data_IF_862175947980
#
_entry.id   IF_862175947980
#
_cell.length_a   1.000
_cell.length_b   1.000
_cell.length_c   1.000
_cell.angle_alpha   90.00
_cell.angle_beta   90.00
_cell.angle_gamma   90.00
#
_symmetry.space_group_name_H-M   'P 1'
#
loop_
_entity.id
_entity.type
_entity.pdbx_description
1 polymer ?
#
# COMPACT_ATOMS: atom_id res chain seq x y z
N UNK A 1 -0.71 1.07 -18.30
CA UNK A 1 -1.65 -0.63 -18.03
C UNK A 1 -2.86 -0.45 -16.81
N UNK A 2 -2.68 0.77 -16.49
CA UNK A 2 -4.59 1.32 -15.93
C UNK A 2 -4.97 2.09 -17.50
N UNK A 3 -4.04 2.03 -18.56
CA UNK A 3 -4.97 2.20 -19.98
C UNK A 3 -5.27 0.88 -19.92
N UNK A 4 -6.61 1.03 -20.94
CA UNK A 4 -7.59 -0.37 -20.82
C UNK A 4 -8.68 -1.11 -20.13
N UNK A 5 -8.85 0.38 -19.48
CA UNK A 5 -10.20 0.00 -18.62
C UNK A 5 -10.98 -1.26 -18.70
N UNK A 6 -11.68 -2.42 -18.07
CA UNK A 6 -12.47 -3.31 -19.01
C UNK A 6 -14.05 -2.46 -19.19
N UNK A 7 -14.77 -2.92 -19.95
CA UNK A 7 -15.66 -2.23 -20.39
C UNK A 7 -16.75 -2.44 -19.33
N UNK A 8 -17.47 -3.36 -18.69
CA UNK A 8 -18.33 -3.51 -17.46
C UNK A 8 -17.87 -1.98 -16.58
N UNK A 9 -16.17 -1.78 -16.37
CA UNK A 9 -16.40 -0.69 -15.40
C UNK A 9 -16.54 0.50 -16.35
N UNK A 10 -16.48 0.90 -17.62
CA UNK A 10 -16.66 2.23 -18.39
C UNK A 10 -18.23 2.20 -18.13
N UNK A 11 -19.29 0.98 -18.03
CA UNK A 11 -20.52 1.24 -18.14
C UNK A 11 -21.44 0.97 -17.23
N UNK A 12 -20.25 1.28 -15.79
CA UNK A 12 -20.58 1.94 -14.93
C UNK A 12 -20.60 3.50 -15.07
N UNK A 13 -21.37 4.37 -14.36
CA UNK A 13 -22.29 5.92 -14.60
C UNK A 13 -21.59 6.62 -13.47
N UNK A 14 -21.08 5.86 -12.08
CA UNK A 14 -20.28 5.96 -10.93
C UNK A 14 -18.88 5.94 -11.41
N UNK A 15 -18.31 5.27 -11.88
CA UNK A 15 -16.76 4.93 -12.15
C UNK A 15 -16.08 5.54 -12.57
N UNK A 16 -16.33 6.55 -13.49
CA UNK A 16 -15.31 7.47 -14.41
C UNK A 16 -15.58 8.60 -13.29
N UNK A 17 -16.02 9.24 -12.18
CA UNK A 17 -16.58 9.92 -11.58
C UNK A 17 -16.07 10.15 -10.61
N UNK A 18 -15.13 11.28 -9.81
CA UNK A 18 -14.34 11.55 -8.55
C UNK A 18 -15.46 12.68 -7.82
N UNK A 19 -15.91 11.95 -6.42
CA UNK A 19 -16.77 12.87 -6.18
C UNK A 19 -16.57 14.53 -5.39
N UNK A 20 -17.44 15.27 -5.31
CA UNK A 20 -17.10 16.38 -4.89
C UNK A 20 -16.29 16.28 -3.43
N UNK A 21 -14.89 17.14 -3.09
CA UNK A 21 -14.88 17.53 -1.30
C UNK A 21 -15.62 17.55 -0.84
N UNK A 22 -15.63 17.45 0.97
CA UNK A 22 -14.95 16.50 1.34
C UNK A 22 -15.35 15.10 0.50
N UNK A 23 -13.48 14.17 0.80
CA UNK A 23 -13.91 13.24 0.46
C UNK A 23 -12.99 12.56 2.13
N UNK A 24 -13.50 11.38 2.41
CA UNK A 24 -12.67 10.17 3.24
C UNK A 24 -11.92 8.51 2.71
N UNK A 25 -11.13 8.36 3.60
CA UNK A 25 -10.36 7.20 3.06
C UNK A 25 -10.78 5.93 4.13
N UNK A 26 -11.70 5.00 3.39
CA UNK A 26 -12.52 3.52 4.22
C UNK A 26 -10.80 3.09 4.65
N UNK A 27 -9.60 3.18 5.43
CA UNK A 27 -9.02 2.38 6.06
C UNK A 27 -9.36 1.26 6.56
N UNK A 28 -10.53 0.82 6.87
CA UNK A 28 -11.14 -0.34 7.96
C UNK A 28 -10.73 -1.41 6.97
N UNK A 29 -10.62 -1.10 4.93
CA UNK A 29 -9.80 -2.15 4.59
C UNK A 29 -8.27 -2.26 4.49
N UNK A 30 -7.53 -2.01 4.96
CA UNK A 30 -6.13 -1.79 5.26
C UNK A 30 -6.01 -2.57 6.15
N UNK A 31 -5.17 -3.67 6.44
CA UNK A 31 -4.77 -3.94 7.93
C UNK A 31 -4.29 -3.18 8.54
N UNK A 32 -4.88 -3.67 9.70
CA UNK A 32 -4.21 -2.80 10.98
C UNK A 32 -2.82 -2.84 11.47
N UNK A 33 -2.23 -3.77 11.56
CA UNK A 33 -0.13 -3.76 11.29
C UNK A 33 0.13 -3.08 10.25
N UNK A 34 -0.48 -2.84 9.29
CA UNK A 34 0.02 -2.21 7.90
C UNK A 34 -0.30 -0.73 8.15
N UNK A 35 -0.90 -0.36 9.09
CA UNK A 35 -1.39 1.00 9.75
C UNK A 35 -0.38 0.89 10.52
N UNK A 36 -0.23 0.57 11.50
CA UNK A 36 0.68 0.54 12.32
C UNK A 36 2.31 0.61 12.19
N UNK A 37 2.64 0.12 10.92
CA UNK A 37 3.77 0.09 10.67
C UNK A 37 4.05 1.55 10.01
N UNK A 38 2.97 2.08 9.53
CA UNK A 38 3.33 3.04 9.02
C UNK A 38 2.90 4.79 9.65
N UNK A 39 2.54 4.06 10.99
CA UNK A 39 2.40 5.37 11.94
C UNK A 39 4.08 5.92 12.50
N UNK A 40 3.86 7.21 12.30
CA UNK A 40 5.25 7.96 12.82
C UNK A 40 6.09 8.25 11.69
N UNK A 41 5.32 8.12 10.11
CA UNK A 41 6.50 8.32 8.86
C UNK A 41 6.31 10.04 8.44
N UNK A 42 6.62 10.54 9.67
CA UNK A 42 6.75 12.30 9.57
C UNK A 42 7.92 12.75 9.85
N UNK A 43 8.29 14.22 9.22
CA UNK A 43 9.44 15.04 9.93
C UNK A 43 11.07 13.66 9.33
N UNK A 44 12.02 13.50 10.24
CA UNK A 44 13.39 13.03 10.07
C UNK A 44 12.93 11.56 10.16
N UNK A 45 13.20 10.53 8.99
CA UNK A 45 13.32 9.10 9.32
C UNK A 45 14.42 8.38 8.69
N UNK A 46 14.67 7.04 9.26
CA UNK A 46 14.63 6.76 10.38
C UNK A 46 15.02 7.48 11.31
N UNK A 47 13.94 7.55 12.45
CA UNK A 47 14.47 8.06 14.12
C UNK A 47 15.85 7.22 14.28
N UNK A 48 17.18 8.06 14.45
CA UNK A 48 17.56 6.88 15.35
C UNK A 48 18.24 7.41 16.69
N UNK A 49 19.08 6.33 17.64
CA UNK A 49 19.74 6.72 18.65
C UNK A 49 20.81 7.84 19.04
N UNK A 50 20.85 8.10 18.16
CA UNK A 50 22.07 9.79 17.88
C UNK A 50 20.93 10.90 17.87
N UNK A 51 19.85 10.59 16.62
CA UNK A 51 19.02 11.68 16.41
C UNK A 51 18.21 12.38 17.82
N UNK A 52 17.30 10.74 18.79
CA UNK A 52 16.74 11.51 19.83
C UNK A 52 17.99 11.80 20.93
N UNK A 53 19.28 11.71 21.16
CA UNK A 53 20.25 12.02 21.61
C UNK A 53 20.36 13.86 21.57
N UNK A 54 20.45 13.96 20.08
CA UNK A 54 20.34 15.63 19.86
C UNK A 54 19.42 16.22 19.35
N UNK A 55 17.79 15.44 19.84
CA UNK A 55 16.53 16.12 20.14
C UNK A 55 16.39 16.61 22.01
N UNK A 56 17.07 15.71 22.75
CA UNK A 56 17.10 15.59 23.86
C UNK A 56 15.60 14.94 24.47
N UNK A 57 15.67 13.75 23.40
CA UNK A 57 14.71 12.95 23.52
C UNK A 57 13.24 13.43 23.48
N UNK A 58 13.13 14.48 22.76
CA UNK A 58 11.26 15.33 22.07
C UNK A 58 11.88 15.08 20.81
N UNK A 59 11.00 14.32 19.83
CA UNK A 59 11.05 14.80 18.58
C UNK A 59 9.61 15.16 17.84
N UNK A 60 10.38 16.11 16.89
CA UNK A 60 8.81 16.70 16.59
C UNK A 60 8.86 16.50 14.68
N UNK A 61 8.03 16.50 14.28
CA UNK A 61 8.57 16.57 12.37
C UNK A 61 9.37 17.80 12.02
N UNK A 62 9.24 18.82 12.69
CA UNK A 62 10.15 19.31 12.23
C UNK A 62 11.53 19.63 12.94
N UNK A 63 12.85 19.07 12.41
CA UNK A 63 13.55 18.97 13.46
C UNK A 63 14.21 20.37 14.59
N UNK A 64 14.86 19.89 16.37
CA UNK A 64 15.54 20.86 16.64
C UNK A 64 16.96 21.27 16.14
N UNK A 65 17.43 22.39 17.11
CA UNK A 65 18.43 22.42 16.28
C UNK A 65 19.38 22.00 16.18
N UNK A 66 18.99 20.45 17.35
CA UNK A 66 20.51 19.81 17.73
C UNK A 66 20.27 18.91 16.84
N UNK A 67 19.51 18.25 16.69
CA UNK A 67 18.83 17.50 15.34
C UNK A 67 20.02 17.87 14.12
N UNK A 68 19.49 19.61 13.57
CA UNK A 68 19.75 20.27 12.38
C UNK A 68 21.61 20.02 12.50
N UNK A 69 22.14 20.66 13.67
CA UNK A 69 23.68 20.46 13.98
C UNK A 69 24.11 18.88 13.58
N UNK A 70 23.71 18.31 13.98
CA UNK A 70 23.68 16.62 13.77
C UNK A 70 23.83 16.58 12.43
N UNK A 71 23.19 16.50 12.02
CA UNK A 71 22.76 16.73 10.31
C UNK A 71 23.78 16.86 9.81
N UNK A 72 23.86 18.38 9.64
CA UNK A 72 25.19 19.63 9.54
C UNK A 72 26.55 19.08 9.70
N UNK A 73 26.93 18.76 10.96
CA UNK A 73 28.52 17.72 10.75
C UNK A 73 28.53 16.75 10.70
N UNK A 74 27.62 15.52 10.22
CA UNK A 74 27.76 14.63 9.83
C UNK A 74 27.30 14.78 7.85
N UNK A 75 26.93 15.95 7.42
CA UNK A 75 27.36 15.90 5.68
C UNK A 75 25.65 15.22 5.41
N UNK A 76 24.69 14.88 6.25
CA UNK A 76 23.53 13.95 6.25
C UNK A 76 22.91 14.82 4.71
N UNK A 77 22.68 13.42 3.71
CA UNK A 77 21.89 13.88 3.08
C UNK A 77 20.22 13.75 2.73
N UNK A 78 19.39 13.97 2.46
CA UNK A 78 17.81 13.41 2.09
C UNK A 78 17.18 12.97 1.12
N UNK A 79 15.96 12.18 1.20
CA UNK A 79 15.23 12.04 0.17
C UNK A 79 13.67 12.49 0.57
N UNK A 80 13.35 13.12 -0.29
CA UNK A 80 11.51 13.35 0.77
C UNK A 80 10.75 12.32 -0.18
N UNK A 81 9.70 11.93 0.50
CA UNK A 81 8.96 10.59 0.60
C UNK A 81 8.04 10.87 0.98
N UNK A 82 6.79 10.45 -0.05
CA UNK A 82 5.38 10.61 0.22
C UNK A 82 5.11 9.53 0.53
N UNK A 83 3.95 9.16 0.92
CA UNK A 83 3.39 7.68 1.42
C UNK A 83 1.67 8.21 0.88
N UNK A 84 1.64 7.37 -0.60
CA UNK A 84 0.66 8.02 -1.70
C UNK A 84 -0.37 6.42 -1.18
N UNK A 85 -1.92 7.11 -0.70
CA UNK A 85 -2.97 6.21 -0.75
C UNK A 85 -3.88 5.75 -2.80
N UNK A 86 -4.04 4.99 -3.14
CA UNK A 86 -4.31 4.65 -4.51
C UNK A 86 -5.51 4.01 -4.25
N UNK A 87 -6.60 4.88 -4.77
CA UNK A 87 -8.17 4.57 -4.59
C UNK A 87 -9.01 3.81 -5.71
N UNK A 88 -9.65 2.59 -5.67
CA UNK A 88 -10.16 1.78 -6.36
C UNK A 88 -11.73 2.63 -7.03
N UNK A 89 -12.51 2.75 -5.82
CA UNK A 89 -13.58 2.93 -5.78
C UNK A 89 -13.83 4.02 -5.38
N UNK A 90 -15.09 4.83 -5.29
CA UNK A 90 -15.91 5.78 -4.22
C UNK A 90 -17.29 5.11 -3.52
N UNK A 91 -17.52 5.08 -2.58
CA UNK A 91 -18.42 5.04 -1.85
C UNK A 91 -19.01 5.62 -0.54
N UNK A 92 -20.51 5.83 -0.47
CA UNK A 92 -20.89 6.56 0.56
C UNK A 92 -20.55 5.88 1.49
N UNK A 93 -20.52 5.93 2.65
CA UNK A 93 -20.76 6.08 4.42
C UNK A 93 -20.75 6.26 5.11
N UNK A 94 -22.14 6.05 5.93
CA UNK A 94 -22.70 7.24 6.98
C UNK A 94 -22.83 8.52 6.46
N UNK A 95 -23.25 8.93 4.88
CA UNK A 95 -23.39 10.10 4.42
C UNK A 95 -21.79 11.04 3.94
N UNK A 96 -20.91 10.24 4.36
CA UNK A 96 -19.92 10.48 3.89
C UNK A 96 -19.09 9.96 2.34
N UNK A 97 -18.80 10.60 1.04
CA UNK A 97 -17.79 9.62 0.39
C UNK A 97 -16.40 9.18 0.74
N UNK A 98 -16.46 8.13 0.58
CA UNK A 98 -15.15 7.42 1.50
C UNK A 98 -14.51 7.02 0.23
N UNK A 99 -13.11 7.22 0.10
CA UNK A 99 -12.32 6.46 -1.51
C UNK A 99 -11.80 4.85 -0.18
N UNK A 100 -11.97 3.75 -1.25
CA UNK A 100 -11.52 2.40 -1.08
C UNK A 100 -10.16 2.61 -1.41
N UNK A 101 -9.33 2.04 -0.53
CA UNK A 101 -7.91 1.73 -0.53
C UNK A 101 -7.33 0.70 -1.33
N UNK A 102 -6.53 0.45 -2.42
CA UNK A 102 -6.57 -0.55 -3.55
C UNK A 102 -4.94 -1.05 -2.67
N UNK A 103 -4.13 -0.13 -3.15
CA UNK A 103 -2.52 0.24 -2.75
C UNK A 103 -2.16 1.42 -1.67
N UNK A 104 -1.13 1.32 -1.10
CA UNK A 104 0.01 2.38 -0.69
C UNK A 104 1.09 1.83 -0.92
N UNK A 105 1.77 2.95 -1.45
CA UNK A 105 2.92 2.90 -1.92
C UNK A 105 3.89 4.17 -1.30
N UNK A 106 5.22 3.71 -1.03
CA UNK A 106 5.68 5.07 -0.69
C UNK A 106 6.22 5.34 -2.47
N UNK A 107 6.78 6.92 -2.42
CA UNK A 107 7.38 7.67 -3.74
C UNK A 107 8.29 8.12 -3.56
N UNK A 108 9.13 8.55 -3.64
CA UNK A 108 10.23 9.60 -3.81
C UNK A 108 9.91 10.92 -4.31
N UNK A 109 10.19 12.35 -4.45
CA UNK A 109 9.80 13.52 -4.62
C UNK A 109 11.00 12.98 -6.24
N UNK A 110 10.52 13.93 -7.02
CA UNK A 110 11.60 13.88 -8.43
C UNK A 110 11.17 14.97 -9.29
N UNK A 111 12.65 14.67 -10.04
CA UNK A 111 12.75 16.03 -10.76
C UNK A 111 13.39 15.69 -12.09
N UNK A 112 12.65 15.92 -12.81
CA UNK A 112 12.77 15.55 -14.61
C UNK A 112 13.61 14.06 -14.51
N UNK A 113 12.22 13.16 -13.99
CA UNK A 113 12.72 11.34 -13.84
C UNK A 113 13.64 11.00 -13.16
N UNK A 114 14.49 12.45 -12.10
CA UNK A 114 15.70 11.65 -11.45
C UNK A 114 14.82 12.15 -9.96
N UNK A 115 15.08 10.82 -8.59
CA UNK A 115 14.94 11.06 -7.60
C UNK A 115 15.57 12.19 -7.12
N UNK A 116 15.22 12.91 -5.89
CA UNK A 116 15.36 13.87 -5.59
C UNK A 116 16.12 14.11 -4.21
N UNK A 117 17.31 13.45 -4.23
CA UNK A 117 18.34 12.91 -3.33
C UNK A 117 19.42 13.74 -2.39
N UNK A 118 19.06 14.99 -2.72
CA UNK A 118 20.40 15.98 -2.23
C UNK A 118 19.59 16.93 -1.72
N UNK A 119 18.48 17.11 -0.82
CA UNK A 119 18.42 18.09 -0.03
C UNK A 119 19.32 17.82 1.20
N UNK A 120 20.00 19.06 1.92
CA UNK A 120 20.63 18.51 2.92
C UNK A 120 19.79 18.90 4.40
N UNK A 121 20.26 19.52 5.62
CA UNK A 121 19.95 19.95 6.55
C UNK A 121 19.16 21.44 6.75
N UNK A 122 19.83 22.16 5.84
CA UNK A 122 19.36 23.79 5.54
C UNK A 122 17.79 23.57 4.86
N UNK A 123 18.09 23.05 3.97
CA UNK A 123 16.51 22.69 3.34
C UNK A 123 15.83 22.03 4.03
N UNK A 124 15.47 21.11 5.08
CA UNK A 124 14.90 20.07 5.64
C UNK A 124 14.83 21.55 6.98
N UNK A 125 15.55 22.17 7.95
CA UNK A 125 15.01 23.08 8.39
C UNK A 125 13.71 24.13 7.80
N UNK A 126 14.11 24.50 6.72
CA UNK A 126 13.22 25.48 5.84
C UNK A 126 11.60 24.92 5.60
N UNK A 127 11.84 23.69 5.43
CA UNK A 127 10.33 23.40 4.24
C UNK A 127 10.21 21.95 5.75
N UNK A 128 8.92 22.27 5.69
CA UNK A 128 7.83 21.47 7.36
C UNK A 128 6.89 20.76 6.34
N UNK A 129 7.21 19.62 6.00
CA UNK A 129 6.48 18.45 5.01
C UNK A 129 4.98 18.51 6.27
N UNK A 130 4.29 18.11 6.88
CA UNK A 130 3.83 17.91 7.97
C UNK A 130 2.69 18.74 7.59
N UNK A 131 3.35 20.04 7.56
CA UNK A 131 2.66 21.88 7.58
C UNK A 131 2.25 22.11 5.88
N UNK A 132 3.14 21.21 4.88
CA UNK A 132 2.57 20.93 3.08
C UNK A 132 1.81 19.93 3.21
N UNK A 133 1.79 18.79 4.23
CA UNK A 133 0.62 18.02 4.04
C UNK A 133 -1.03 19.03 4.85
N UNK A 134 -0.57 19.08 5.43
CA UNK A 134 -1.81 19.82 6.51
C UNK A 134 -2.52 21.11 5.78
N UNK A 135 -1.60 22.10 4.73
CA UNK A 135 -2.12 22.73 3.93
C UNK A 135 -2.61 22.82 2.13
N UNK A 136 -1.25 21.86 2.01
CA UNK A 136 -1.83 21.87 0.58
C UNK A 136 -2.48 20.12 0.03
N UNK A 137 -3.06 19.60 1.24
CA UNK A 137 -3.39 17.98 0.98
C UNK A 137 -2.74 17.70 -0.69
N UNK A 138 -1.73 17.37 -0.54
CA UNK A 138 -0.88 16.88 -2.16
C UNK A 138 -1.44 15.78 -2.78
N UNK A 139 -2.28 15.71 -4.02
CA UNK A 139 -2.50 14.43 -4.25
C UNK A 139 -1.71 14.48 -5.80
N UNK A 140 -2.09 13.12 -6.29
CA UNK A 140 -1.37 12.79 -8.14
C UNK A 140 -2.92 11.99 -8.47
N UNK A 141 -2.59 12.74 -9.69
CA UNK A 141 -4.18 12.24 -10.20
C UNK A 141 -3.09 12.02 -11.80
N UNK A 142 -4.02 10.92 -12.63
CA UNK A 142 -3.51 9.88 -13.60
C UNK A 142 -1.95 9.13 -12.78
N UNK A 143 -2.20 8.88 -11.76
CA UNK A 143 -1.00 7.89 -10.92
C UNK A 143 -1.38 6.10 -11.08
N UNK A 144 -0.32 6.28 -11.20
CA UNK A 144 -0.31 4.57 -12.08
C UNK A 144 1.21 3.74 -11.26
N UNK A 145 0.32 3.29 -9.84
CA UNK A 145 1.57 2.92 -8.95
C UNK A 145 2.09 1.71 -9.59
N UNK A 146 1.93 0.71 -10.19
CA UNK A 146 2.49 -0.10 -11.03
C UNK A 146 3.22 0.29 -12.01
N UNK A 147 3.45 1.63 -12.39
CA UNK A 147 4.42 1.85 -12.86
C UNK A 147 4.91 2.84 -12.38
N UNK A 148 4.39 3.81 -11.67
CA UNK A 148 5.29 5.08 -11.14
C UNK A 148 4.98 6.35 -11.82
N UNK A 149 4.14 6.22 -12.90
CA UNK A 149 3.20 7.26 -14.13
C UNK A 149 2.64 8.03 -12.87
N UNK A 150 2.57 9.38 -13.56
CA UNK A 150 1.48 10.22 -13.24
C UNK A 150 1.21 11.36 -13.63
N UNK A 151 0.28 12.22 -13.81
CA UNK A 151 -0.26 13.41 -14.41
C UNK A 151 0.02 14.55 -13.90
N UNK A 152 -0.39 14.52 -12.53
CA UNK A 152 0.12 15.58 -11.97
C UNK A 152 0.24 15.74 -10.73
N UNK A 153 1.03 16.45 -9.97
CA UNK A 153 0.87 16.52 -8.68
C UNK A 153 0.95 17.80 -7.72
N UNK A 154 0.36 18.27 -6.49
CA UNK A 154 -0.20 19.20 -6.41
C UNK A 154 -1.63 19.47 -5.82
N UNK A 155 -1.99 20.28 -5.33
CA UNK A 155 -3.04 20.31 -4.18
C UNK A 155 -4.72 19.77 -4.70
N UNK A 156 -4.75 18.79 -3.37
CA UNK A 156 -5.95 18.11 -3.89
C UNK A 156 -6.80 19.34 -3.82
N UNK A 157 -7.73 20.22 -3.91
CA UNK A 157 -8.47 21.24 -4.30
C UNK A 157 -8.65 21.60 -5.28
N UNK A 158 -7.45 21.78 -6.47
CA UNK A 158 -7.18 22.53 -7.47
C UNK A 158 -7.34 21.29 -8.58
N UNK A 159 -7.52 19.81 -8.14
CA UNK A 159 -7.65 18.95 -8.72
C UNK A 159 -8.65 18.32 -9.01
N UNK A 160 -9.46 18.41 -7.34
CA UNK A 160 -10.84 17.99 -7.29
C UNK A 160 -11.95 19.02 -6.88
N UNK A 161 -11.37 20.19 -6.44
CA UNK A 161 -12.78 21.26 -5.78
C UNK A 161 -13.81 20.81 -5.76
N UNK A 162 -14.84 21.56 -5.48
CA UNK A 162 -15.98 21.14 -4.90
C UNK A 162 -17.23 20.79 -5.97
N UNK A 163 -16.60 20.60 -7.09
CA UNK A 163 -17.97 20.06 -7.87
C UNK A 163 -17.28 18.50 -8.34
N UNK A 164 -17.97 17.39 -8.60
CA UNK A 164 -17.79 16.00 -9.27
C UNK A 164 -16.98 15.58 -10.32
N UNK A 165 -15.87 15.76 -10.26
CA UNK A 165 -14.89 15.33 -12.20
C UNK A 165 -14.86 13.96 -12.57
N UNK A 166 -15.41 14.00 -14.00
CA UNK A 166 -14.46 12.72 -15.01
C UNK A 166 -13.44 12.71 -14.62
N UNK A 167 -13.23 11.69 -13.71
CA UNK A 167 -12.13 11.03 -13.90
C UNK A 167 -11.86 9.94 -13.23
N UNK A 168 -11.10 8.90 -13.30
CA UNK A 168 -10.81 7.63 -12.60
C UNK A 168 -10.72 7.47 -11.53
N UNK A 169 -10.97 6.58 -10.18
CA UNK A 169 -10.59 7.09 -9.06
C UNK A 169 -9.54 6.20 -8.99
N UNK A 170 -9.47 4.86 -9.64
CA UNK A 170 -7.63 4.54 -9.92
C UNK A 170 -6.27 5.02 -10.38
N UNK A 171 -6.96 6.19 -11.04
CA UNK A 171 -5.92 6.99 -11.09
C UNK A 171 -5.36 8.11 -9.88
N UNK A 172 -6.33 8.12 -8.97
CA UNK A 172 -6.14 8.97 -7.48
C UNK A 172 -5.23 8.91 -6.92
N UNK A 173 -4.04 9.34 -6.68
CA UNK A 173 -3.16 8.78 -5.56
C UNK A 173 -3.02 9.91 -4.06
N UNK A 174 -3.93 9.70 -3.13
CA UNK A 174 -3.56 10.50 -2.07
C UNK A 174 -2.57 10.88 -1.40
N UNK A 175 -1.94 11.95 -1.22
CA UNK A 175 -0.69 11.96 -0.16
C UNK A 175 -1.00 11.85 1.00
N UNK A 176 -1.01 10.91 2.12
CA UNK A 176 -1.07 10.72 3.30
C UNK A 176 -0.29 11.08 4.34
N UNK A 177 1.06 10.89 3.81
CA UNK A 177 2.44 11.08 4.61
C UNK A 177 3.53 11.58 4.02
N UNK A 178 4.13 12.32 4.57
CA UNK A 178 5.24 13.20 3.80
C UNK A 178 6.94 12.89 4.95
N UNK A 179 7.84 12.71 4.88
CA UNK A 179 8.72 12.40 5.29
C UNK A 179 10.26 12.52 4.35
N UNK A 180 11.29 12.86 5.62
CA UNK A 180 12.73 13.04 4.81
C UNK A 180 13.35 11.77 5.25
N UNK A 181 13.50 11.44 4.37
CA UNK A 181 14.51 10.01 4.34
C UNK A 181 15.73 10.34 4.26
N UNK A 182 16.45 10.00 5.42
CA UNK A 182 17.84 10.39 6.08
C UNK A 182 18.97 8.71 4.79
N UNK A 183 19.81 9.40 4.65
CA UNK A 183 20.42 8.49 3.42
C UNK A 183 21.95 8.57 4.38
N UNK A 184 22.49 7.12 4.19
CA UNK A 184 23.39 6.65 5.07
C UNK A 184 23.31 6.24 6.46
N UNK A 185 22.33 5.82 6.98
CA UNK A 185 22.24 5.32 8.35
C UNK A 185 22.63 4.51 8.68
N UNK A 186 22.93 4.09 10.11
CA UNK A 186 23.06 2.35 10.29
C UNK A 186 21.96 1.99 10.88
N UNK A 187 21.56 1.31 10.17
CA UNK A 187 20.15 0.07 10.38
C UNK A 187 19.93 -0.24 11.74
N UNK A 188 20.98 -0.96 12.56
CA UNK A 188 20.82 -1.21 13.71
C UNK A 188 20.91 -0.26 14.79
N UNK A 189 20.87 1.09 14.55
CA UNK A 189 20.78 2.04 15.40
C UNK A 189 19.15 2.56 14.98
N UNK A 190 18.78 1.71 14.25
CA UNK A 190 17.37 2.49 13.91
C UNK A 190 16.63 2.37 15.23
N UNK A 191 15.69 3.18 16.02
CA UNK A 191 14.76 2.96 16.87
C UNK A 191 13.19 2.60 16.16
N UNK A 192 12.54 1.82 17.33
CA UNK A 192 11.44 1.24 16.87
C UNK A 192 10.71 1.36 18.25
N UNK A 193 8.82 1.50 18.15
CA UNK A 193 8.35 1.75 18.83
C UNK A 193 7.59 0.46 18.80
N UNK A 194 7.77 -0.53 20.23
CA UNK A 194 6.92 -1.83 19.87
C UNK A 194 5.44 -1.70 20.35
N UNK A 195 4.88 -1.86 19.24
CA UNK A 195 3.34 -1.99 19.18
C UNK A 195 2.94 -2.84 19.65
N UNK A 196 3.30 -3.77 21.01
CA UNK A 196 2.61 -4.81 21.52
C UNK A 196 2.95 -6.26 20.70
N UNK A 197 4.03 -6.08 20.00
CA UNK A 197 4.63 -7.32 19.07
C UNK A 197 5.41 -8.19 20.06
N UNK A 198 5.48 -8.03 21.61
CA UNK A 198 6.31 -8.77 22.83
C UNK A 198 8.01 -8.46 22.00
N UNK A 199 8.76 -9.23 22.40
CA UNK A 199 9.99 -9.21 22.39
C UNK A 199 10.45 -10.86 21.58
N UNK A 200 11.77 -10.56 20.95
CA UNK A 200 12.40 -11.47 20.29
C UNK A 200 12.46 -11.70 19.16
N UNK A 201 12.24 -12.97 18.29
CA UNK A 201 12.68 -13.16 16.80
C UNK A 201 11.44 -12.71 16.03
N UNK A 202 10.51 -12.66 16.49
CA UNK A 202 9.21 -11.90 15.55
C UNK A 202 9.60 -10.47 15.35
N UNK A 203 9.67 -9.82 16.35
CA UNK A 203 10.04 -8.30 16.68
C UNK A 203 10.89 -8.18 15.81
N UNK A 204 11.88 -9.14 16.12
CA UNK A 204 13.28 -8.57 14.97
C UNK A 204 13.01 -8.54 13.61
N UNK A 205 12.07 -9.68 13.42
CA UNK A 205 12.03 -9.95 11.87
C UNK A 205 11.15 -8.71 11.02
N UNK A 206 10.29 -7.89 11.98
CA UNK A 206 9.39 -7.05 12.12
C UNK A 206 10.34 -6.01 12.00
N UNK A 207 10.77 -5.83 12.80
CA UNK A 207 11.47 -4.49 12.49
C UNK A 207 12.70 -4.28 11.24
N UNK A 208 13.33 -5.27 11.55
CA UNK A 208 14.14 -5.41 9.76
C UNK A 208 13.49 -5.25 8.61
N UNK A 209 12.18 -6.12 8.24
CA UNK A 209 11.56 -5.98 7.30
C UNK A 209 10.75 -5.02 7.38
N UNK A 210 10.18 -3.93 8.30
CA UNK A 210 9.81 -2.65 8.20
C UNK A 210 11.55 -1.71 7.64
N UNK A 211 12.28 -1.32 8.58
CA UNK A 211 13.40 -0.67 8.29
C UNK A 211 13.43 -0.96 6.90
N UNK A 212 13.78 -2.21 6.17
CA UNK A 212 14.25 -2.25 4.79
C UNK A 212 13.44 -1.50 3.72
N UNK A 213 11.96 -2.09 4.32
CA UNK A 213 10.94 -1.58 2.96
C UNK A 213 10.20 0.45 3.18
N UNK A 214 10.34 0.20 4.24
CA UNK A 214 10.66 2.29 4.88
C UNK A 214 11.51 2.66 4.86
N UNK A 215 13.00 2.40 5.05
CA UNK A 215 14.02 3.38 4.88
C UNK A 215 14.86 2.99 3.77
N UNK A 216 14.75 1.84 3.19
CA UNK A 216 16.16 1.83 2.19
C UNK A 216 15.90 2.79 1.26
N UNK A 217 16.72 3.44 0.65
CA UNK A 217 17.35 4.84 0.02
C UNK A 217 16.28 4.43 -1.37
N UNK A 218 16.04 5.48 -2.41
CA UNK A 218 15.63 5.11 -3.70
C UNK A 218 16.20 5.53 -4.78
N UNK A 219 16.92 4.51 -5.54
CA UNK A 219 17.85 4.96 -6.71
C UNK A 219 17.34 5.13 -8.14
N UNK A 220 15.99 4.57 -8.12
CA UNK A 220 14.93 5.34 -9.00
C UNK A 220 13.90 5.83 -9.40
N UNK A 221 13.34 6.01 -10.02
CA UNK A 221 11.96 6.70 -9.61
C UNK A 221 10.92 5.57 -9.83
N UNK A 222 10.67 4.84 -9.04
CA UNK A 222 10.12 3.49 -8.91
C UNK A 222 9.20 3.70 -7.86
N UNK A 223 8.06 3.56 -7.63
CA UNK A 223 7.02 3.18 -6.17
C UNK A 223 7.33 1.95 -5.23
N UNK A 224 7.46 2.03 -4.22
CA UNK A 224 8.01 1.31 -3.59
C UNK A 224 6.50 0.74 -2.89
N UNK A 225 6.05 -0.36 -2.89
CA UNK A 225 4.00 -0.93 -2.44
C UNK A 225 5.00 -1.31 -1.12
N UNK A 226 3.96 -0.89 -0.30
CA UNK A 226 3.60 -1.47 1.23
C UNK A 226 3.15 -2.05 1.01
N UNK A 227 1.48 -2.17 0.81
CA UNK A 227 0.22 -3.20 1.21
C UNK A 227 -0.46 -2.96 -0.40
N UNK A 228 -1.17 -3.78 -0.90
CA UNK A 228 -2.50 -3.55 -1.69
C UNK A 228 -1.68 -4.45 -2.86
N UNK A 229 -2.76 -4.42 -4.35
CA UNK A 229 -2.81 -5.21 -5.09
C UNK A 229 -1.40 -5.22 -5.87
N UNK A 230 -1.02 -6.59 -6.60
CA UNK A 230 0.31 -6.26 -6.99
C UNK A 230 0.48 -5.88 -8.36
N UNK A 231 -1.17 -5.99 -9.50
CA UNK A 231 -1.08 -5.89 -10.68
C UNK A 231 -2.29 -5.53 -10.95
N UNK A 232 -2.35 -4.71 -11.89
CA UNK A 232 -3.74 -4.23 -12.44
C UNK A 232 -4.72 -5.02 -12.83
N UNK A 233 -4.69 -6.38 -13.08
CA UNK A 233 -6.04 -7.18 -13.21
C UNK A 233 -6.37 -7.72 -12.02
N UNK A 234 -5.34 -7.48 -10.68
CA UNK A 234 -6.13 -7.45 -9.57
C UNK A 234 -6.57 -6.26 -9.44
N UNK A 235 -6.34 -5.15 -9.15
CA UNK A 235 -7.19 -4.07 -9.28
C UNK A 235 -8.60 -4.25 -9.89
N UNK A 236 -8.94 -4.45 -10.97
CA UNK A 236 -9.52 -4.38 -12.24
C UNK A 236 -10.90 -5.55 -11.56
N UNK A 237 -10.13 -6.98 -11.20
CA UNK A 237 -11.32 -7.73 -10.55
C UNK A 237 -12.06 -6.92 -9.63
N UNK A 238 -11.07 -6.53 -8.12
CA UNK A 238 -11.34 -5.10 -7.09
C UNK A 238 -12.74 -5.13 -7.59
N UNK A 239 -12.08 -4.06 -8.51
CA UNK A 239 -13.32 -2.52 -8.76
C UNK A 239 -14.61 -3.29 -9.17
N UNK A 240 -14.41 -4.62 -10.09
CA UNK A 240 -15.44 -5.25 -10.16
C UNK A 240 -16.67 -5.98 -9.38
N UNK A 241 -15.63 -6.37 -8.10
CA UNK A 241 -16.25 -7.15 -6.98
C UNK A 241 -16.89 -5.59 -6.07
N UNK A 242 -16.06 -4.55 -6.22
CA UNK A 242 -16.91 -3.57 -5.26
C UNK A 242 -17.67 -2.87 -6.12
N UNK A 243 -18.00 -3.28 -7.50
CA UNK A 243 -19.85 -3.09 -7.94
C UNK A 243 -20.55 -3.73 -7.85
N UNK A 244 -20.37 -4.71 -7.01
CA UNK A 244 -21.41 -5.92 -6.69
C UNK A 244 -21.31 -5.44 -5.13
N UNK A 245 -20.88 -4.40 -4.66
CA UNK A 245 -20.42 -4.75 -3.18
C UNK A 245 -20.43 -5.61 -2.29
N UNK A 246 -19.10 -6.34 -2.61
CA UNK A 246 -18.34 -6.88 -2.26
C UNK A 246 -16.88 -6.54 -1.89
N UNK A 247 -16.59 -6.49 -0.43
CA UNK A 247 -15.08 -6.22 0.12
C UNK A 247 -13.88 -7.35 0.35
N UNK A 248 -13.42 -8.10 -0.14
CA UNK A 248 -12.66 -9.11 0.19
C UNK A 248 -11.40 -8.24 0.77
N UNK A 249 -10.74 -9.00 1.48
CA UNK A 249 -9.15 -8.84 1.71
C UNK A 249 -8.34 -8.59 1.07
N UNK A 250 -7.19 -7.82 0.87
CA UNK A 250 -6.19 -8.25 -0.41
C UNK A 250 -4.93 -8.89 0.68
N UNK A 251 -4.50 -9.61 -0.51
CA UNK A 251 -2.92 -10.08 -0.33
C UNK A 251 -3.06 -11.21 1.22
N UNK A 252 -3.84 -11.84 1.37
CA UNK A 252 -4.05 -12.74 2.43
C UNK A 252 -3.17 -14.06 2.52
N UNK A 253 -2.50 -14.10 4.14
CA UNK A 253 -0.89 -15.43 3.66
C UNK A 253 -2.21 -16.67 4.40
N UNK A 254 -1.97 -17.60 3.43
CA UNK A 254 -3.15 -18.49 4.20
C UNK A 254 -2.30 -20.23 4.58
N UNK A 255 -2.27 -20.60 5.39
CA UNK A 255 -1.65 -21.93 5.97
C UNK A 255 -2.39 -23.13 6.37
N UNK A 256 -1.26 -24.37 6.56
CA UNK A 256 -1.85 -25.59 6.29
C UNK A 256 -2.78 -25.95 8.03
N UNK A 257 -2.53 -25.30 9.27
CA UNK A 257 -3.76 -24.99 9.80
C UNK A 257 -5.02 -24.36 9.72
N UNK A 258 -5.43 -23.85 8.92
CA UNK A 258 -6.40 -23.02 8.42
C UNK A 258 -6.41 -21.06 9.23
N UNK A 259 -5.46 -21.13 9.30
CA UNK A 259 -4.92 -19.72 10.03
C UNK A 259 -4.68 -18.74 8.66
N UNK A 260 -5.43 -17.78 8.68
CA UNK A 260 -5.07 -16.48 7.45
C UNK A 260 -4.54 -15.42 8.16
N UNK A 261 -3.49 -14.16 7.09
CA UNK A 261 -3.48 -13.87 8.15
C UNK A 261 -3.02 -12.32 7.10
N UNK A 262 -3.51 -11.15 6.79
CA UNK A 262 -4.05 -9.95 6.29
C UNK A 262 -2.75 -9.84 5.78
N UNK A 263 -1.18 -9.44 7.19
CA UNK A 263 0.15 -9.17 6.61
C UNK A 263 1.23 -10.06 7.13
N UNK A 264 2.64 -9.83 6.55
CA UNK A 264 3.33 -10.13 7.63
C UNK A 264 3.65 -10.13 8.98
N UNK A 265 3.02 -8.72 8.79
CA UNK A 265 2.91 -8.07 10.17
C UNK A 265 2.26 -8.80 11.66
N UNK A 266 0.51 -8.57 10.89
CA UNK A 266 -0.13 -9.98 11.53
C UNK A 266 0.05 -11.01 11.96
N UNK A 267 0.94 -11.91 11.11
CA UNK A 267 1.97 -13.27 11.80
C UNK A 267 2.82 -12.95 12.66
N UNK A 268 3.55 -12.20 12.90
CA UNK A 268 4.69 -11.88 13.64
C UNK A 268 3.84 -10.85 15.03
N UNK A 269 2.77 -10.64 14.78
CA UNK A 269 2.33 -10.26 16.11
C UNK A 269 1.32 -11.42 16.96
N UNK A 270 1.81 -12.65 16.40
CA UNK A 270 0.60 -14.12 16.79
C UNK A 270 2.40 -14.90 17.33
N UNK A 271 2.28 -15.40 18.56
CA UNK A 271 3.03 -16.75 19.00
C UNK A 271 3.51 -17.73 17.67
N UNK A 272 4.83 -17.52 17.60
CA UNK A 272 4.98 -18.05 16.23
C UNK A 272 5.91 -19.54 16.60
N UNK A 273 5.39 -20.10 18.52
CA UNK A 273 6.77 -21.18 18.39
C UNK A 273 6.37 -22.28 17.17
N UNK A 274 5.03 -22.36 16.86
CA UNK A 274 4.69 -23.34 15.65
C UNK A 274 4.36 -22.77 15.00
N UNK A 275 5.13 -21.90 13.86
CA UNK A 275 4.42 -21.59 13.03
C UNK A 275 4.14 -22.56 11.60
N UNK A 276 2.28 -22.62 11.30
CA UNK A 276 2.10 -23.65 10.41
C UNK A 276 2.72 -23.28 9.06
N UNK A 277 2.73 -24.25 8.55
CA UNK A 277 3.54 -24.59 7.06
C UNK A 277 2.99 -23.42 6.04
N UNK A 278 3.37 -22.02 5.65
CA UNK A 278 2.29 -21.55 4.61
C UNK A 278 2.20 -22.05 3.48
N UNK A 279 1.08 -22.34 3.12
CA UNK A 279 0.14 -22.67 1.77
C UNK A 279 0.53 -21.80 0.28
N UNK A 280 0.34 -20.73 0.36
CA UNK A 280 0.60 -19.34 -0.38
C UNK A 280 -0.74 -18.08 0.55
N UNK A 281 -0.10 -17.30 -0.73
CA UNK A 281 -0.63 -15.54 -0.70
C UNK A 281 -1.63 -15.67 -1.62
N UNK A 282 -3.06 -15.24 -1.37
CA UNK A 282 -4.26 -15.21 -2.00
C UNK A 282 -4.33 -13.85 -2.35
N UNK A 283 -4.54 -12.97 -3.64
CA UNK A 283 -4.62 -11.83 -3.89
C UNK A 283 -5.79 -11.11 -3.17
N UNK A 284 -7.02 -12.19 -3.42
CA UNK A 284 -8.14 -11.65 -2.47
C UNK A 284 -8.61 -12.25 -1.52
N UNK A 285 -9.05 -12.52 -0.66
CA UNK A 285 -9.84 -13.88 0.27
C UNK A 285 -11.10 -13.22 0.91
N UNK A 286 -12.24 -13.53 1.17
CA UNK A 286 -13.29 -13.59 1.83
C UNK A 286 -13.02 -14.19 2.97
N UNK A 287 -13.05 -13.62 4.23
CA UNK A 287 -13.29 -14.75 5.77
C UNK A 287 -14.37 -15.34 5.93
N UNK A 288 -15.16 -14.96 5.61
CA UNK A 288 -16.87 -15.25 5.92
C UNK A 288 -17.07 -17.03 5.02
N UNK A 289 -16.84 -16.43 4.49
CA UNK A 289 -16.78 -17.92 2.87
C UNK A 289 -15.66 -18.50 3.22
N UNK A 290 -14.64 -18.09 3.56
CA UNK A 290 -13.36 -18.99 3.82
C UNK A 290 -12.59 -19.46 2.20
N UNK A 291 -13.24 -18.51 1.22
CA UNK A 291 -12.54 -18.07 0.10
C UNK A 291 -11.28 -17.65 -0.32
N UNK A 292 -10.59 -18.56 -0.94
CA UNK A 292 -9.15 -17.52 -2.27
C UNK A 292 -10.08 -17.39 -3.35
N UNK A 293 -8.98 -16.18 -3.89
CA UNK A 293 -9.36 -16.24 -5.11
C UNK A 293 -7.80 -15.79 -5.53
N UNK A 294 -7.47 -16.02 -6.47
CA UNK A 294 -5.85 -15.75 -7.29
C UNK A 294 -6.61 -15.29 -8.64
N UNK A 295 -6.07 -14.69 -8.89
CA UNK A 295 -5.56 -13.51 -10.54
C UNK A 295 -4.67 -14.23 -11.29
N UNK A 296 -4.51 -15.13 -12.19
CA UNK A 296 -3.75 -16.28 -12.86
C UNK A 296 -3.19 -14.98 -14.45
N UNK A 297 -2.54 -14.77 -13.79
CA UNK A 297 -1.64 -13.60 -15.54
C UNK A 297 -1.12 -14.55 -16.21
N UNK A 298 -1.26 -14.56 -17.68
CA UNK A 298 -0.98 -14.78 -18.85
C UNK A 298 0.24 -15.32 -18.98
N UNK A 299 0.84 -14.70 -18.35
CA UNK A 299 2.31 -14.44 -19.07
C UNK A 299 3.16 -15.24 -18.76
N UNK A 300 2.94 -16.32 -18.24
CA UNK A 300 4.41 -17.58 -17.93
C UNK A 300 3.69 -18.91 -17.94
N UNK A 301 4.35 -19.26 -18.94
CA UNK A 301 4.20 -21.06 -19.66
C UNK A 301 3.67 -22.08 -18.92
N UNK A 302 2.04 -21.88 -18.80
CA UNK A 302 1.00 -23.26 -18.90
C UNK A 302 1.49 -24.55 -19.07
N UNK A 303 2.76 -24.73 -18.37
CA UNK A 303 3.12 -26.30 -18.43
C UNK A 303 2.95 -27.13 -17.73
N UNK A 304 2.51 -27.88 -17.70
CA UNK A 304 2.30 -29.08 -16.82
C UNK A 304 2.87 -29.02 -15.40
N UNK A 305 3.77 -28.34 -15.33
CA UNK A 305 4.60 -27.92 -13.65
C UNK A 305 3.78 -27.24 -13.13
N UNK A 306 3.05 -26.08 -13.47
CA UNK A 306 2.58 -24.66 -13.50
C UNK A 306 1.18 -24.95 -12.42
N UNK A 307 0.50 -26.03 -13.14
CA UNK A 307 -1.03 -26.54 -13.12
C UNK A 307 -0.87 -27.67 -11.76
N UNK A 308 0.26 -28.56 -11.95
CA UNK A 308 0.51 -29.69 -10.68
C UNK A 308 0.87 -28.29 -9.31
N UNK A 309 1.64 -27.56 -9.64
CA UNK A 309 1.69 -26.47 -8.09
C UNK A 309 0.26 -25.50 -7.77
N UNK A 310 -0.46 -25.47 -8.65
CA UNK A 310 -1.91 -25.05 -8.75
C UNK A 310 -2.71 -25.69 -7.70
N UNK A 311 -2.81 -27.19 -8.39
CA UNK A 311 -3.58 -27.82 -7.72
C UNK A 311 -3.41 -28.25 -6.55
N UNK A 312 -2.04 -28.41 -6.31
CA UNK A 312 -1.48 -29.24 -4.73
C UNK A 312 -1.59 -27.51 -3.99
N UNK A 313 -1.72 -26.34 -4.36
CA UNK A 313 -2.26 -24.95 -3.34
C UNK A 313 -3.72 -25.50 -2.95
N UNK A 314 -4.27 -25.64 -4.13
CA UNK A 314 -5.65 -26.18 -3.61
C UNK A 314 -6.15 -27.09 -3.12
N UNK A 315 -5.34 -28.53 -3.44
CA UNK A 315 -5.89 -29.58 -2.09
C UNK A 315 -5.34 -29.01 -0.74
N UNK A 316 -4.50 -28.33 -0.45
CA UNK A 316 -3.61 -28.01 0.28
C UNK A 316 -4.94 -26.92 1.33
N UNK A 317 -5.36 -26.06 1.02
CA UNK A 317 -6.27 -24.85 1.51
C UNK A 317 -7.25 -25.80 1.62
N UNK A 318 -7.93 -26.52 0.55
CA UNK A 318 -9.22 -27.72 0.75
C UNK A 318 -9.28 -28.45 2.06
N UNK A 319 -7.69 -29.26 2.38
CA UNK A 319 -7.37 -29.32 3.70
C UNK A 319 -7.10 -28.93 4.74
N UNK A 320 -7.41 -27.46 4.49
CA UNK A 320 -7.06 -26.66 5.65
C UNK A 320 -8.66 -25.86 5.89
N UNK A 321 -9.33 -26.24 5.12
CA UNK A 321 -11.12 -25.99 5.14
C UNK A 321 -10.75 -24.94 4.42
N UNK A 322 -10.58 -24.70 3.06
CA UNK A 322 -10.86 -22.95 2.67
C UNK A 322 -11.41 -23.70 1.42
N UNK A 323 -11.90 -23.10 0.77
CA UNK A 323 -12.28 -23.10 -0.55
C UNK A 323 -11.58 -22.13 -1.31
N UNK A 324 -10.89 -22.57 -3.11
CA UNK A 324 -10.29 -21.56 -3.61
C UNK A 324 -10.78 -21.15 -5.25
N UNK A 325 -10.72 -20.46 -5.67
CA UNK A 325 -11.15 -20.05 -7.14
C UNK A 325 -10.07 -19.00 -7.69
N UNK A 326 -9.95 -19.52 -9.21
CA UNK A 326 -8.73 -19.14 -10.20
C UNK A 326 -9.46 -18.33 -11.20
N UNK A 327 -9.20 -16.91 -11.12
CA UNK A 327 -9.69 -16.12 -12.29
C UNK A 327 -8.97 -15.71 -13.26
N UNK A 328 -8.61 -16.22 -14.29
CA UNK A 328 -7.84 -15.90 -15.96
C UNK A 328 -7.64 -15.05 -15.51
N UNK A 329 -6.19 -13.82 -16.10
CA UNK A 329 -6.22 -12.52 -16.29
C UNK A 329 -6.68 -12.16 -17.75
N UNK A 330 -6.42 -12.94 -18.89
CA UNK A 330 -7.21 -12.83 -19.69
C UNK A 330 -8.92 -12.52 -19.92
N UNK A 331 -9.57 -13.46 -19.02
CA UNK A 331 -11.29 -13.10 -18.62
C UNK A 331 -11.19 -11.95 -17.87
N UNK A 332 -10.50 -11.61 -17.26
CA UNK A 332 -10.62 -10.21 -16.06
C UNK A 332 -10.14 -9.19 -17.55
N UNK A 333 -9.72 -8.85 -18.45
CA UNK A 333 -9.29 -8.19 -19.21
C UNK A 333 -10.17 -7.88 -20.41
N UNK A 334 -10.89 -9.01 -20.63
CA UNK A 334 -11.91 -9.29 -21.74
C UNK A 334 -13.23 -9.46 -21.50
N UNK A 335 -13.77 -9.64 -20.46
CA UNK A 335 -14.62 -9.80 -19.94
C UNK A 335 -14.64 -10.03 -17.97
N UNK A 336 -14.75 -8.86 -17.70
CA UNK A 336 -14.46 -8.59 -16.38
C UNK A 336 -15.95 -8.83 -15.43
N UNK A 337 -17.22 -8.98 -16.27
CA UNK A 337 -18.04 -9.57 -15.92
C UNK A 337 -18.48 -10.54 -15.68
N UNK A 338 -18.11 -11.66 -16.58
CA UNK A 338 -17.87 -13.35 -16.01
C UNK A 338 -16.71 -13.46 -15.36
N UNK A 339 -15.96 -12.74 -15.02
CA UNK A 339 -14.86 -12.78 -14.18
C UNK A 339 -15.51 -13.04 -12.55
N UNK A 340 -15.95 -11.55 -12.58
CA UNK A 340 -16.99 -11.24 -11.53
C UNK A 340 -17.82 -12.39 -10.96
N UNK A 341 -18.62 -13.16 -12.54
CA UNK A 341 -20.02 -14.20 -12.14
C UNK A 341 -18.50 -15.52 -11.56
N UNK A 342 -17.77 -15.74 -12.02
CA UNK A 342 -16.65 -17.29 -10.98
C UNK A 342 -16.66 -16.61 -9.66
N UNK A 343 -16.29 -15.25 -9.52
CA UNK A 343 -16.24 -15.53 -7.91
C UNK A 343 -17.61 -15.70 -7.18
N UNK A 344 -18.75 -15.02 -7.83
CA UNK A 344 -19.83 -14.97 -6.73
C UNK A 344 -20.18 -16.60 -6.94
N UNK A 345 -20.23 -17.32 -8.11
CA UNK A 345 -20.74 -19.03 -8.34
C UNK A 345 -19.73 -19.44 -6.83
N UNK A 346 -18.29 -19.24 -7.23
CA UNK A 346 -17.11 -19.71 -5.66
C UNK A 346 -17.93 -19.17 -4.07
N UNK A 347 -18.55 -18.16 -4.06
CA UNK A 347 -19.22 -17.98 -2.76
C UNK A 347 -20.32 -18.09 -2.56
N UNK A 348 -21.40 -18.52 -3.10
CA UNK A 348 -22.49 -19.51 -2.83
C UNK A 348 -21.87 -21.24 -2.46
#
# INVERSE_FOLDING_TARGET
>A
MIDNRPAYLLEDPNYAVIPALPIGLELGTVPDWVKLSMLHLGGVQPITGEMMEAAGFVLEDRPSDGEIELYRRKGTRFQMVSVVTSIAAFREIDGVMMGVPYAISLVPANKRGTVLSNVDAEYVRQIDLNAVLQQQEPCYVDFNPFTGHWGGWGNITVFLGDQPRNAFPDGLGLVTDMYYLQLGFDPETVGVVNMGMGEGKPFRKYHRHRTRLMFSPFETFRARRVWGAESPIELFLLQGLLRENLTPILQMLLFDDGSAYPSLYDLWAQDLSDLPGLITEADMFFPEQRLAVFCDSTRHHRGGKAARKDEAISQRLEAAGMRSVRVPGALIVRDLKAAVELVLQALQ
#
